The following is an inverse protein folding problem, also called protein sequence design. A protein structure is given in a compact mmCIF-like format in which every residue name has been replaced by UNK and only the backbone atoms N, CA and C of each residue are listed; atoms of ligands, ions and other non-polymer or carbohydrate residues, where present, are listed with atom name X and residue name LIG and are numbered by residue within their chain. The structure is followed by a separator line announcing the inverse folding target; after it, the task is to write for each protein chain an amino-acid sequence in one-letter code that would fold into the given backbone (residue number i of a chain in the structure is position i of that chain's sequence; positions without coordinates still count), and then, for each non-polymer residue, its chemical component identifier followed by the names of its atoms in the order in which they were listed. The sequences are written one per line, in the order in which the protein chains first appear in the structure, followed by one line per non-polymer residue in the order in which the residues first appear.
data_IF_022727916186
#
_entry.id   IF_022727916186
#
_cell.length_a   1.000
_cell.length_b   1.000
_cell.length_c   1.000
_cell.angle_alpha   90.00
_cell.angle_beta   90.00
_cell.angle_gamma   90.00
#
_symmetry.space_group_name_H-M   'P 1'
#
loop_
_entity.id
_entity.type
_entity.pdbx_description
1 polymer ?
#
# COMPACT_ATOMS: atom_id res chain seq x y z
N UNK A 1 17.95 11.66 -3.04
CA UNK A 1 16.46 12.36 -3.31
C UNK A 1 15.15 10.94 -3.46
N UNK A 2 14.40 10.52 -2.74
CA UNK A 2 13.58 9.63 -3.50
C UNK A 2 12.58 9.72 -4.77
N UNK A 3 12.65 8.88 -5.32
CA UNK A 3 11.51 9.11 -6.18
C UNK A 3 9.94 8.59 -5.95
N UNK A 4 8.78 9.62 -5.76
CA UNK A 4 7.46 9.17 -5.88
C UNK A 4 7.15 8.00 -6.47
N UNK A 5 6.48 7.33 -5.86
CA UNK A 5 5.63 6.18 -7.37
C UNK A 5 4.85 6.40 -7.74
N UNK A 6 4.54 5.44 -8.94
CA UNK A 6 3.76 6.44 -9.69
C UNK A 6 2.36 6.35 -9.28
N UNK A 7 2.30 5.42 -8.57
CA UNK A 7 0.48 5.40 -7.54
C UNK A 7 0.47 6.85 -7.33
N UNK A 8 2.03 7.25 -6.12
CA UNK A 8 1.28 8.07 -4.92
C UNK A 8 1.54 9.47 -6.36
N UNK A 9 2.51 9.73 -7.47
CA UNK A 9 2.14 11.01 -8.17
C UNK A 9 0.96 11.24 -8.66
N UNK A 10 -0.13 10.17 -8.53
CA UNK A 10 -1.67 10.52 -9.00
C UNK A 10 -2.42 10.61 -8.07
N UNK A 11 -2.31 10.18 -6.87
CA UNK A 11 -2.76 9.63 -5.71
C UNK A 11 -2.89 10.94 -5.21
N UNK A 12 -1.22 11.41 -4.66
CA UNK A 12 -0.68 13.01 -3.60
C UNK A 12 -0.18 11.39 -2.55
N UNK A 13 0.11 12.06 -1.89
CA UNK A 13 1.27 11.25 -0.63
C UNK A 13 0.24 11.56 1.06
N UNK A 14 -1.00 11.04 0.78
CA UNK A 14 -2.27 10.97 2.02
C UNK A 14 -1.67 9.60 2.88
N UNK A 15 -1.77 9.79 4.25
CA UNK A 15 -0.97 8.60 4.94
C UNK A 15 -2.22 7.56 4.00
N UNK A 16 -3.20 7.15 3.81
CA UNK A 16 -4.51 5.77 3.90
C UNK A 16 -3.37 5.72 2.38
N UNK A 17 -2.70 6.67 1.42
CA UNK A 17 -2.14 6.07 0.11
C UNK A 17 -0.51 5.96 -0.07
N UNK A 18 -0.33 6.03 1.25
CA UNK A 18 1.10 5.81 1.48
C UNK A 18 1.45 4.26 2.06
N UNK A 19 0.53 4.21 2.91
CA UNK A 19 0.30 2.49 3.44
C UNK A 19 0.00 1.40 2.37
N UNK A 20 -0.89 1.74 1.22
CA UNK A 20 -1.52 1.07 0.44
C UNK A 20 -0.23 1.00 -0.86
N UNK A 21 0.64 1.88 -1.02
CA UNK A 21 1.80 2.12 -1.49
C UNK A 21 3.20 0.84 -1.34
N UNK A 22 3.02 1.26 0.50
CA UNK A 22 3.90 0.32 1.01
C UNK A 22 3.84 -1.17 0.79
N UNK A 23 2.23 -1.27 0.97
CA UNK A 23 2.24 -2.85 0.81
C UNK A 23 2.29 -3.49 -0.45
N UNK A 24 1.88 -2.80 -1.32
CA UNK A 24 1.70 -3.05 -3.06
C UNK A 24 3.48 -3.65 -3.27
N UNK A 25 4.25 -2.41 -2.94
CA UNK A 25 5.81 -2.38 -2.77
C UNK A 25 6.60 -3.77 -2.39
N UNK A 26 5.68 -4.32 -1.50
CA UNK A 26 5.87 -5.69 -0.43
C UNK A 26 5.02 -6.37 -0.81
N UNK A 27 4.41 -7.00 -1.85
CA UNK A 27 3.66 -8.19 -1.77
C UNK A 27 3.83 -9.07 -1.49
N UNK A 28 3.19 -10.50 -0.71
CA UNK A 28 3.88 -11.42 -0.04
C UNK A 28 4.63 -11.22 1.23
N UNK A 29 4.35 -10.52 1.80
CA UNK A 29 5.21 -10.07 2.79
C UNK A 29 4.56 -9.87 3.92
N UNK A 30 4.41 -9.87 4.95
CA UNK A 30 3.50 -9.76 6.22
C UNK A 30 4.37 -8.62 7.39
N UNK A 31 3.63 -7.77 8.01
CA UNK A 31 3.90 -6.89 8.91
C UNK A 31 3.17 -6.49 9.89
N UNK A 32 3.85 -5.76 11.07
CA UNK A 32 2.82 -5.31 12.09
C UNK A 32 2.37 -3.98 11.77
N UNK A 33 1.62 -3.74 12.74
CA UNK A 33 1.11 -1.89 12.09
C UNK A 33 2.54 -1.22 12.53
N UNK A 34 3.27 -1.39 13.74
CA UNK A 34 4.41 -0.61 13.69
C UNK A 34 5.43 -0.41 12.50
N UNK A 35 5.75 -1.07 11.72
CA UNK A 35 6.35 -1.98 10.50
C UNK A 35 5.72 -0.99 8.94
N UNK A 36 4.93 -1.14 8.81
CA UNK A 36 3.98 -0.45 7.95
C UNK A 36 4.14 1.10 8.10
N UNK A 37 3.43 1.55 9.64
CA UNK A 37 3.83 2.78 9.52
C UNK A 37 5.31 3.46 9.18
N UNK A 38 6.53 2.78 10.17
CA UNK A 38 7.35 2.66 9.10
C UNK A 38 7.98 2.57 8.03
N UNK A 39 7.57 1.86 7.03
CA UNK A 39 8.08 1.47 5.84
C UNK A 39 7.35 2.74 4.86
N UNK A 40 5.87 3.04 5.72
CA UNK A 40 5.05 3.80 4.64
C UNK A 40 5.27 5.23 4.54
N UNK A 41 6.75 5.57 5.89
CA UNK A 41 7.07 6.99 6.09
C UNK A 41 5.92 7.92 6.90
N UNK A 42 5.00 7.13 7.82
CA UNK A 42 3.64 8.30 8.95
C UNK A 42 4.00 7.70 10.45
N UNK A 43 3.50 8.37 10.89
CA UNK A 43 3.89 8.36 12.24
C UNK A 43 2.83 7.02 12.48
N UNK A 44 2.99 6.64 13.77
CA UNK A 44 2.01 5.46 14.30
C UNK A 44 0.61 6.28 14.66
N UNK A 45 0.35 7.63 15.18
CA UNK A 45 -0.73 8.16 15.28
C UNK A 45 -1.40 8.24 13.86
N UNK A 46 -0.79 8.74 13.14
CA UNK A 46 -1.57 8.70 11.58
C UNK A 46 -1.97 7.67 11.21
N UNK A 47 -0.97 6.48 11.29
CA UNK A 47 -1.57 5.05 11.21
C UNK A 47 -2.94 4.71 12.07
N UNK A 48 -2.53 4.68 12.97
CA UNK A 48 -3.87 4.25 13.32
C UNK A 48 -5.22 5.10 13.38
N UNK A 49 -5.06 6.47 12.71
CA UNK A 49 -6.34 7.24 12.14
C UNK A 49 -6.66 6.64 10.89
N UNK A 50 -5.78 6.41 10.31
CA UNK A 50 -6.28 5.93 8.91
C UNK A 50 -6.48 4.33 8.57
N UNK A 51 -6.16 3.70 10.05
CA UNK A 51 -6.36 1.32 9.93
C UNK A 51 -7.78 1.52 9.75
N UNK A 52 -9.03 2.02 10.13
CA UNK A 52 -9.98 1.82 9.86
C UNK A 52 -10.59 1.69 8.83
N UNK A 53 -10.17 2.66 8.04
CA UNK A 53 -10.60 2.81 6.11
C UNK A 53 -9.60 1.76 5.47
N UNK A 54 -8.71 1.30 6.28
CA UNK A 54 -8.10 0.17 5.31
C UNK A 54 -9.03 -1.11 5.71
N UNK A 55 -8.61 -1.39 6.82
CA UNK A 55 -9.23 -2.45 6.91
C UNK A 55 -10.55 -2.58 6.51
N UNK A 56 -11.73 -1.45 6.51
CA UNK A 56 -13.06 -1.82 5.97
C UNK A 56 -13.24 -2.02 4.66
N UNK A 57 -12.12 -1.63 3.80
CA UNK A 57 -12.09 -1.73 2.44
C UNK A 57 -11.87 -3.18 1.82
N UNK A 58 -11.23 -4.38 3.02
CA UNK A 58 -10.85 -5.40 3.02
C UNK A 58 -9.00 -5.44 2.25
N UNK A 59 -8.64 -4.03 1.95
CA UNK A 59 -7.26 -4.46 1.30
C UNK A 59 -6.03 -4.94 2.09
N UNK A 60 -6.21 -5.33 3.47
CA UNK A 60 -5.38 -5.65 3.98
C UNK A 60 -6.01 -7.48 4.95
N UNK A 61 -5.15 -8.34 5.21
CA UNK A 61 -5.50 -9.64 6.09
C UNK A 61 -4.44 -10.25 6.85
N UNK A 62 -4.88 -10.32 7.84
CA UNK A 62 -4.14 -11.18 9.21
C UNK A 62 -3.56 -11.91 8.85
N UNK A 63 -2.43 -12.45 9.05
CA UNK A 63 -1.43 -13.69 8.44
C UNK A 63 -1.34 -14.45 9.46
N UNK A 64 -0.39 -13.72 10.55
CA UNK A 64 0.08 -14.29 12.03
C UNK A 64 -0.53 -13.56 13.16
N UNK A 65 -0.83 -14.14 14.40
CA UNK A 65 -1.26 -13.59 15.71
C UNK A 65 -0.33 -13.85 16.50
N UNK A 66 0.41 -13.02 17.23
CA UNK A 66 0.70 -13.48 18.63
C UNK A 66 0.37 -12.76 19.71
N UNK A 67 -0.46 -13.36 20.85
CA UNK A 67 -1.54 -12.56 21.41
C UNK A 67 -2.13 -11.23 21.27
N UNK A 68 -1.90 -10.58 21.71
CA UNK A 68 -2.38 -8.74 20.94
C UNK A 68 -1.60 -9.04 19.61
N UNK A 69 -0.68 -9.23 19.64
CA UNK A 69 -0.25 -8.70 17.78
C UNK A 69 -0.55 -9.58 16.97
N UNK A 70 -0.41 -8.18 15.91
CA UNK A 70 -1.35 -9.56 15.17
C UNK A 70 -0.04 -8.88 13.24
N UNK A 71 0.23 -9.50 12.76
CA UNK A 71 0.94 -9.46 11.10
C UNK A 71 -0.08 -9.47 10.21
N UNK A 72 -0.17 -8.17 9.09
CA UNK A 72 -1.13 -8.25 8.13
C UNK A 72 0.04 -7.99 6.81
N UNK A 73 -1.11 -8.90 5.68
CA UNK A 73 -0.74 -8.35 4.24
C UNK A 73 -1.76 -7.23 3.48
N UNK A 74 -0.78 -7.36 2.36
CA UNK A 74 -1.98 -6.75 1.57
C UNK A 74 -2.94 -8.22 0.88
N UNK A 75 -4.32 -7.79 1.10
CA UNK A 75 -5.34 -9.01 0.70
C UNK A 75 -5.55 -9.00 -1.15
N UNK A 76 -4.61 -9.48 -1.72
CA UNK A 76 -4.34 -9.46 -3.49
C UNK A 76 -5.61 -9.96 -3.84
N UNK A 77 -6.31 -10.68 -3.28
CA UNK A 77 -7.95 -11.11 -3.70
C UNK A 77 -8.90 -10.25 -3.65
N UNK A 78 -8.84 -9.46 -2.74
CA UNK A 78 -9.86 -8.35 -2.75
C UNK A 78 -10.25 -7.27 -3.60
N UNK A 79 -11.23 -7.28 -4.27
CA UNK A 79 -11.60 -6.54 -5.23
C UNK A 79 -11.20 -4.97 -5.40
N UNK A 80 -11.16 -4.46 -4.59
CA UNK A 80 -10.29 -2.86 -4.41
C UNK A 80 -9.18 -2.95 -4.59
N UNK A 81 -8.03 -4.34 -3.54
CA UNK A 81 -6.97 -4.15 -4.21
C UNK A 81 -6.98 -4.51 -5.23
N UNK A 82 -7.15 -5.36 -5.98
CA UNK A 82 -6.80 -5.80 -7.30
C UNK A 82 -7.30 -4.26 -8.21
N UNK A 83 -8.25 -4.02 -8.13
CA UNK A 83 -8.21 -2.22 -8.99
C UNK A 83 -7.40 -1.30 -9.02
N UNK A 84 -6.81 -1.58 -7.42
CA UNK A 84 -5.37 -0.64 -7.18
C UNK A 84 -4.19 -1.10 -7.79
N UNK A 85 -4.14 -2.80 -7.96
CA UNK A 85 -2.90 -2.96 -8.80
C UNK A 85 -3.35 -3.13 -10.39
N UNK A 86 -4.41 -2.99 -10.54
CA UNK A 86 -4.30 -2.65 -11.98
C UNK A 86 -3.98 -1.45 -12.67
N UNK A 87 -4.33 -0.70 -11.64
CA UNK A 87 -3.95 1.05 -11.71
C UNK A 87 -2.59 1.10 -12.02
N UNK A 88 -1.83 0.54 -10.73
CA UNK A 88 -0.13 0.64 -10.84
C UNK A 88 0.02 0.14 -12.29
N UNK A 89 -0.32 -1.32 -12.79
CA UNK A 89 0.52 -1.63 -13.80
C UNK A 89 -0.37 -0.51 -15.04
N UNK A 90 -1.31 -0.23 -15.00
CA UNK A 90 -1.48 1.09 -16.65
C UNK A 90 -0.37 2.16 -15.91
N UNK A 91 -0.19 2.41 -14.99
CA UNK A 91 0.77 3.78 -15.04
C UNK A 91 1.75 3.43 -15.42
N UNK A 92 2.38 2.23 -14.79
CA UNK A 92 3.77 1.43 -15.33
C UNK A 92 3.92 1.54 -16.59
N UNK A 93 2.53 1.21 -17.33
CA UNK A 93 2.85 0.95 -19.10
C UNK A 93 2.62 2.24 -19.62
N UNK A 94 1.88 3.35 -18.90
CA UNK A 94 2.29 4.40 -19.42
C UNK A 94 3.41 4.80 -20.04
N UNK A 95 3.74 5.07 -18.22
CA UNK A 95 5.12 5.46 -18.53
C UNK A 95 6.24 4.68 -19.18
N UNK A 96 6.39 3.46 -19.15
CA UNK A 96 7.04 2.55 -20.38
C UNK A 96 7.11 3.17 -21.51
N UNK A 97 5.89 3.66 -21.85
CA UNK A 97 5.28 4.12 -23.46
C UNK A 97 5.45 5.10 -23.33
N UNK A 98 5.34 5.92 -22.83
CA UNK A 98 5.86 7.33 -22.83
C UNK A 98 7.55 7.38 -23.29
N UNK A 99 8.82 6.61 -22.73
CA UNK A 99 10.26 6.32 -22.81
C UNK A 99 10.20 5.63 -24.02
N UNK A 100 9.34 4.76 -24.31
CA UNK A 100 9.95 4.08 -25.94
C UNK A 100 9.39 4.79 -26.85
N UNK A 101 8.07 5.75 -26.86
CA UNK A 101 7.49 6.27 -28.39
C UNK A 101 8.48 7.77 -28.43
N UNK A 102 9.26 7.58 -27.55
CA UNK A 102 9.75 9.05 -27.92
C UNK A 102 10.95 9.28 -29.49
#
# INVERSE_FOLDING_TARGET
MEEKSLLLSLTGELPVFKIVDFLLENKGMDFSKSEIAKGAGISRASLFNYWPEIEKHGTVRVTRSFGKAKLYTLNVKNPVTQKIMELEKALISEAMGRVINK
#
